data_IF_755223600824
#
_entry.id   IF_755223600824
#
_cell.length_a   1.000
_cell.length_b   1.000
_cell.length_c   1.000
_cell.angle_alpha   90.00
_cell.angle_beta   90.00
_cell.angle_gamma   90.00
#
_symmetry.space_group_name_H-M   'P 1'
#
loop_
_entity.id
_entity.type
_entity.pdbx_description
1 polymer ?
#
# COMPACT_ATOMS: atom_id res chain seq x y z
N UNK A 1 -34.90 -9.44 4.48
CA UNK A 1 -35.35 -7.73 4.92
C UNK A 1 -34.30 -7.13 5.09
N UNK A 2 -33.36 -6.59 3.95
CA UNK A 2 -31.99 -6.26 4.21
C UNK A 2 -31.98 -4.77 4.64
N UNK A 3 -31.25 -4.60 5.89
CA UNK A 3 -30.80 -3.68 6.24
C UNK A 3 -30.23 -2.52 5.38
N UNK A 4 -30.51 -1.70 4.91
CA UNK A 4 -29.80 -0.59 4.04
C UNK A 4 -29.24 0.13 5.94
N UNK A 5 -27.55 -0.24 5.80
CA UNK A 5 -27.22 1.01 7.01
C UNK A 5 -26.04 2.24 6.03
N UNK A 6 -26.83 2.82 5.70
CA UNK A 6 -26.49 4.17 5.01
C UNK A 6 -24.63 4.22 5.72
N UNK A 7 -23.96 3.98 5.40
CA UNK A 7 -22.56 4.08 6.00
C UNK A 7 -21.63 5.31 4.82
N UNK A 8 -21.90 6.71 5.23
CA UNK A 8 -21.32 7.75 4.52
C UNK A 8 -19.51 7.38 5.07
N UNK A 9 -18.95 6.91 4.70
CA UNK A 9 -17.63 6.85 4.20
C UNK A 9 -17.29 7.63 2.83
N UNK A 10 -17.86 8.93 3.41
CA UNK A 10 -17.02 9.72 2.46
C UNK A 10 -15.93 10.80 2.27
N UNK A 11 -15.62 10.39 3.08
CA UNK A 11 -13.97 10.59 3.77
C UNK A 11 -12.55 10.86 3.07
N UNK A 12 -12.39 9.61 2.93
CA UNK A 12 -11.31 8.49 1.82
C UNK A 12 -11.13 8.84 0.52
N UNK A 13 -12.15 9.22 -0.10
CA UNK A 13 -11.67 9.50 -1.79
C UNK A 13 -10.42 10.87 -1.61
N UNK A 14 -10.98 11.47 -0.79
CA UNK A 14 -10.22 13.27 -1.15
C UNK A 14 -9.20 13.59 -0.66
N UNK A 15 -8.39 12.69 0.49
CA UNK A 15 -6.70 13.38 0.13
C UNK A 15 -5.94 12.47 0.00
N UNK A 16 -6.20 11.15 -1.32
CA UNK A 16 -5.06 10.99 -1.57
C UNK A 16 -5.11 11.41 -3.20
N UNK A 17 -5.88 12.03 -3.50
CA UNK A 17 -5.95 12.56 -5.34
C UNK A 17 -5.11 13.78 -4.88
N UNK A 18 -4.33 14.35 -3.55
CA UNK A 18 -3.61 15.29 -3.50
C UNK A 18 -2.14 15.26 -3.75
N UNK A 19 -2.13 14.10 -3.18
CA UNK A 19 -0.81 13.81 -2.92
C UNK A 19 0.16 13.11 -4.05
N UNK A 20 -0.76 12.69 -5.04
CA UNK A 20 -0.95 12.75 -6.86
C UNK A 20 -0.48 13.85 -7.87
N UNK A 21 0.33 13.95 -7.78
CA UNK A 21 1.30 15.74 -7.94
C UNK A 21 0.84 15.50 -9.00
N UNK A 22 0.48 17.08 -9.14
CA UNK A 22 0.00 18.40 -10.00
C UNK A 22 -0.08 18.08 -11.32
N UNK A 23 -0.99 18.38 -12.04
CA UNK A 23 -1.24 19.50 -13.17
C UNK A 23 -1.72 20.75 -12.49
N UNK A 24 -1.30 21.51 -11.92
CA UNK A 24 -2.07 22.93 -11.36
C UNK A 24 -0.93 23.74 -12.48
N UNK A 25 -1.17 23.33 -14.26
CA UNK A 25 -1.11 24.62 -15.23
C UNK A 25 -1.74 23.91 -16.32
N UNK A 26 -2.91 24.16 -16.21
CA UNK A 26 -4.17 24.04 -17.31
C UNK A 26 -4.85 25.18 -17.25
N UNK A 27 -4.95 26.63 -17.10
CA UNK A 27 -4.68 27.97 -17.08
C UNK A 27 -4.26 28.39 -18.50
N UNK A 28 -4.43 27.94 -19.66
CA UNK A 28 -4.49 28.34 -20.77
C UNK A 28 -4.21 27.42 -21.80
N UNK A 29 -4.87 26.21 -22.32
CA UNK A 29 -4.75 25.23 -23.50
C UNK A 29 -6.27 24.66 -23.24
N UNK A 30 -6.79 25.71 -23.80
CA UNK A 30 -8.19 25.16 -24.67
C UNK A 30 -7.61 24.76 -26.29
N UNK A 31 -7.94 23.18 -26.34
CA UNK A 31 -7.36 22.42 -27.78
C UNK A 31 -6.62 21.42 -28.15
N UNK A 32 -5.96 21.06 -26.72
CA UNK A 32 -4.86 19.47 -26.68
C UNK A 32 -6.03 18.30 -26.32
N UNK A 33 -6.30 17.63 -27.23
CA UNK A 33 -7.18 16.14 -26.82
C UNK A 33 -5.81 15.45 -25.57
N UNK A 34 -7.32 15.28 -24.52
CA UNK A 34 -6.31 14.15 -23.33
C UNK A 34 -5.89 13.10 -23.83
N UNK A 35 -4.25 13.08 -23.52
CA UNK A 35 -3.68 11.59 -24.10
C UNK A 35 -4.43 10.49 -24.12
N UNK A 36 -4.59 9.96 -25.28
CA UNK A 36 -5.09 8.46 -24.92
C UNK A 36 -4.12 7.40 -24.00
N UNK A 37 -4.97 6.76 -23.34
CA UNK A 37 -4.29 5.71 -22.76
C UNK A 37 -3.68 4.25 -23.76
N UNK A 38 -3.15 3.59 -23.32
CA UNK A 38 -1.74 2.61 -24.10
C UNK A 38 -1.91 1.70 -23.23
N UNK A 39 -1.28 0.23 -23.98
CA UNK A 39 -0.88 -0.87 -23.25
C UNK A 39 0.63 -1.07 -23.63
N UNK A 40 1.54 -1.70 -22.60
CA UNK A 40 2.74 -1.87 -22.96
C UNK A 40 2.80 -3.35 -22.46
N UNK A 41 2.64 -4.45 -23.37
CA UNK A 41 3.30 -5.70 -23.17
C UNK A 41 4.05 -6.40 -23.60
N UNK A 42 4.67 -7.59 -22.62
CA UNK A 42 5.42 -8.68 -22.89
C UNK A 42 4.64 -9.51 -24.19
N UNK A 43 5.31 -9.99 -24.83
CA UNK A 43 5.16 -11.00 -25.80
C UNK A 43 4.88 -12.61 -25.18
N UNK A 44 4.91 -12.62 -24.31
CA UNK A 44 5.75 -13.93 -23.52
C UNK A 44 5.14 -14.11 -22.02
N UNK A 45 4.53 -12.86 -21.35
CA UNK A 45 4.32 -12.55 -20.02
C UNK A 45 5.48 -12.49 -18.89
N UNK A 46 6.72 -12.32 -19.67
CA UNK A 46 8.05 -11.83 -19.11
C UNK A 46 9.00 -11.26 -19.34
N UNK A 47 10.00 -10.33 -18.32
CA UNK A 47 10.46 -9.22 -18.63
C UNK A 47 10.23 -7.72 -18.33
N UNK A 48 10.82 -7.27 -19.24
CA UNK A 48 10.21 -5.36 -18.32
C UNK A 48 9.61 -5.19 -20.25
N UNK A 49 8.20 -4.58 -20.19
CA UNK A 49 7.94 -4.07 -21.43
C UNK A 49 8.05 -2.86 -21.45
N UNK A 50 8.53 -1.98 -20.43
CA UNK A 50 8.78 -0.53 -20.68
C UNK A 50 9.41 -0.26 -19.65
N UNK A 51 10.91 0.55 -19.57
CA UNK A 51 11.82 0.67 -18.60
C UNK A 51 10.95 1.92 -18.34
N UNK A 52 10.37 2.14 -17.22
CA UNK A 52 9.82 3.66 -16.66
C UNK A 52 10.94 3.77 -16.01
N UNK A 53 11.13 5.42 -15.67
CA UNK A 53 12.32 6.26 -14.93
C UNK A 53 11.89 6.29 -13.77
N UNK A 54 13.20 7.07 -13.29
CA UNK A 54 12.64 7.56 -12.03
C UNK A 54 12.22 9.20 -12.34
N UNK A 55 11.19 9.59 -11.46
CA UNK A 55 10.79 10.61 -11.49
C UNK A 55 11.04 11.96 -10.87
N UNK A 56 12.31 12.77 -11.89
CA UNK A 56 13.09 13.09 -11.76
C UNK A 56 12.42 14.79 -12.04
N UNK A 57 11.53 14.73 -12.95
CA UNK A 57 10.42 16.29 -13.19
C UNK A 57 9.91 16.34 -11.59
N UNK A 58 9.45 15.61 -11.00
CA UNK A 58 8.69 15.64 -9.87
C UNK A 58 9.67 16.07 -8.67
N UNK A 59 11.41 15.79 -8.49
CA UNK A 59 11.81 16.44 -7.47
C UNK A 59 12.73 17.70 -7.94
N UNK A 60 12.46 18.03 -9.08
CA UNK A 60 12.52 19.58 -9.28
C UNK A 60 11.30 20.35 -9.33
N UNK A 61 9.81 19.49 -9.18
CA UNK A 61 9.03 20.38 -9.04
C UNK A 61 9.06 20.60 -7.64
N UNK A 62 9.53 19.44 -6.48
CA UNK A 62 9.21 20.14 -5.16
C UNK A 62 10.47 20.63 -4.48
N UNK A 63 11.41 20.89 -5.10
CA UNK A 63 12.86 21.84 -4.83
C UNK A 63 12.34 23.07 -4.99
N UNK A 64 11.53 23.44 -6.43
CA UNK A 64 11.90 24.63 -6.24
C UNK A 64 10.34 25.61 -5.88
N UNK A 65 9.13 24.31 -5.26
CA UNK A 65 8.01 25.08 -5.78
C UNK A 65 7.12 25.79 -4.24
N UNK A 66 7.60 24.34 -3.46
CA UNK A 66 6.75 24.13 -2.47
C UNK A 66 6.67 23.52 -1.10
N UNK A 67 6.62 23.97 0.29
CA UNK A 67 6.43 22.85 1.30
C UNK A 67 5.04 23.05 1.68
N UNK A 68 4.57 21.77 1.90
CA UNK A 68 2.91 21.49 2.30
C UNK A 68 3.51 21.68 3.80
N UNK A 69 3.11 22.94 4.21
CA UNK A 69 3.02 23.09 6.06
C UNK A 69 1.67 23.09 6.06
N UNK A 70 0.67 22.42 6.13
CA UNK A 70 -0.36 22.74 6.76
C UNK A 70 -0.86 22.57 8.25
N UNK A 71 -1.79 23.24 8.81
CA UNK A 71 -1.97 23.52 10.32
C UNK A 71 -1.39 21.90 10.67
N UNK A 72 -1.65 20.72 10.36
CA UNK A 72 -1.30 19.00 11.18
C UNK A 72 -0.70 18.18 10.26
N UNK A 73 -0.30 18.61 8.97
CA UNK A 73 0.69 18.19 8.05
C UNK A 73 1.37 18.96 7.53
N UNK A 74 2.95 18.05 7.11
CA UNK A 74 4.04 18.70 6.68
C UNK A 74 4.45 17.72 5.26
N UNK A 75 4.62 18.18 4.10
CA UNK A 75 5.35 16.86 2.88
C UNK A 75 6.75 17.87 2.97
N UNK A 76 8.14 17.92 2.83
CA UNK A 76 8.89 18.73 2.66
C UNK A 76 9.81 17.44 2.39
N UNK A 77 9.50 17.02 1.01
CA UNK A 77 10.58 16.01 -0.02
C UNK A 77 11.46 16.82 -0.40
N UNK A 78 12.86 16.37 0.03
CA UNK A 78 13.85 17.25 -1.08
C UNK A 78 14.21 18.87 -0.51
N UNK A 79 13.62 19.16 0.55
CA UNK A 79 13.16 20.28 0.97
C UNK A 79 14.20 20.49 1.79
N UNK A 80 15.30 21.92 1.53
CA UNK A 80 16.63 22.23 2.41
C UNK A 80 15.87 23.51 3.90
N UNK A 81 15.26 22.90 4.57
CA UNK A 81 15.32 23.53 5.87
C UNK A 81 15.59 24.30 6.91
N UNK A 82 17.14 24.28 6.37
CA UNK A 82 18.31 25.19 6.88
C UNK A 82 17.67 27.25 6.51
N UNK A 83 16.70 26.74 5.49
CA UNK A 83 16.63 28.15 5.05
C UNK A 83 15.22 28.49 5.24
N UNK A 84 14.61 27.90 6.51
CA UNK A 84 13.50 28.04 6.64
C UNK A 84 13.46 29.75 7.69
N UNK A 85 12.51 30.58 8.27
CA UNK A 85 12.15 31.13 8.75
C UNK A 85 11.65 30.89 10.10
N UNK A 86 11.66 31.27 11.20
CA UNK A 86 11.18 31.12 12.49
C UNK A 86 9.93 30.71 12.26
N UNK A 87 9.29 31.50 11.89
CA UNK A 87 7.57 30.99 11.92
C UNK A 87 7.10 29.61 10.81
N UNK A 88 7.70 29.47 10.41
CA UNK A 88 7.89 28.06 9.21
C UNK A 88 8.81 26.84 10.33
N UNK A 89 9.68 26.70 11.08
CA UNK A 89 10.17 26.06 12.01
C UNK A 89 9.32 25.45 13.35
N UNK A 90 8.33 26.87 13.49
CA UNK A 90 7.74 26.39 14.98
C UNK A 90 6.51 25.97 14.45
N UNK A 91 6.14 25.97 13.29
CA UNK A 91 4.73 25.54 12.34
C UNK A 91 4.99 23.87 11.92
N UNK A 92 6.44 23.59 11.29
CA UNK A 92 6.74 21.91 11.30
C UNK A 92 7.06 21.41 12.55
N UNK A 93 7.51 21.77 13.63
CA UNK A 93 7.26 21.20 14.70
C UNK A 93 5.76 20.92 15.26
N UNK A 94 4.95 21.46 15.00
CA UNK A 94 3.65 21.47 14.94
C UNK A 94 3.07 20.22 14.19
N UNK A 95 3.93 19.61 12.94
CA UNK A 95 3.70 18.83 11.61
C UNK A 95 4.11 17.96 12.21
N UNK A 96 5.38 17.68 12.92
CA UNK A 96 6.21 16.50 13.07
C UNK A 96 5.10 14.70 13.39
N UNK A 97 4.56 14.86 13.93
CA UNK A 97 3.22 13.72 14.09
C UNK A 97 2.60 13.17 12.30
N UNK A 98 2.49 13.96 12.05
CA UNK A 98 1.93 13.75 10.41
C UNK A 98 2.68 14.02 9.32
N UNK A 99 4.03 14.01 9.46
CA UNK A 99 5.24 14.70 8.32
C UNK A 99 5.44 13.19 7.39
N UNK A 100 5.63 13.72 6.08
CA UNK A 100 6.53 13.22 5.04
C UNK A 100 7.77 13.78 4.76
N UNK A 101 8.82 12.98 4.67
CA UNK A 101 10.32 13.47 3.95
C UNK A 101 11.33 12.08 3.76
N UNK A 102 12.73 12.71 2.86
CA UNK A 102 13.06 11.67 2.39
C UNK A 102 14.42 12.08 2.98
N UNK A 103 15.33 11.18 2.30
CA UNK A 103 17.24 10.90 2.57
C UNK A 103 17.29 12.40 2.28
N UNK A 104 17.01 13.18 1.21
CA UNK A 104 17.55 14.04 1.17
C UNK A 104 17.07 15.26 1.21
N UNK A 105 15.92 15.70 2.14
CA UNK A 105 15.71 16.57 2.92
C UNK A 105 16.39 17.14 4.39
N UNK A 106 16.67 17.93 3.90
CA UNK A 106 17.47 19.00 5.09
C UNK A 106 16.65 19.86 6.55
N UNK A 107 16.71 18.77 7.58
CA UNK A 107 15.82 19.78 8.90
C UNK A 107 16.25 20.60 9.00
N UNK A 108 15.84 21.75 9.76
CA UNK A 108 16.22 22.45 10.55
C UNK A 108 17.17 22.25 11.79
N UNK A 109 18.06 22.69 12.41
CA UNK A 109 19.71 21.94 13.55
C UNK A 109 18.28 22.25 14.31
N UNK A 110 17.44 23.06 14.89
CA UNK A 110 16.89 22.96 15.69
C UNK A 110 15.90 21.97 16.05
N UNK A 111 15.11 21.38 15.58
CA UNK A 111 14.42 20.42 15.74
C UNK A 111 15.36 18.77 15.39
N UNK A 112 16.64 18.74 15.09
CA UNK A 112 17.51 17.27 14.51
C UNK A 112 17.49 16.78 16.51
N UNK A 113 17.37 17.63 17.43
CA UNK A 113 17.93 17.01 19.00
C UNK A 113 16.04 16.04 19.29
N UNK A 114 15.26 17.03 18.55
CA UNK A 114 13.82 16.50 19.02
C UNK A 114 13.40 15.22 18.01
N UNK A 115 13.61 15.27 17.04
CA UNK A 115 13.58 14.89 15.82
C UNK A 115 14.66 14.13 15.20
N UNK A 116 15.33 13.19 15.37
CA UNK A 116 15.98 12.00 14.15
C UNK A 116 15.82 11.66 13.07
N UNK A 117 15.31 12.66 12.34
CA UNK A 117 14.62 12.13 11.40
C UNK A 117 15.30 10.86 10.41
N UNK A 118 16.78 10.94 10.59
CA UNK A 118 17.65 9.96 9.76
C UNK A 118 17.55 8.51 10.40
N UNK A 119 17.58 8.49 11.89
CA UNK A 119 17.31 7.59 12.68
C UNK A 119 15.67 6.83 12.35
N UNK A 120 15.02 7.83 12.33
CA UNK A 120 13.59 7.35 11.93
C UNK A 120 13.61 6.83 10.75
N UNK A 121 13.97 7.54 9.97
CA UNK A 121 13.51 6.74 8.28
C UNK A 121 14.48 5.31 8.58
N UNK A 122 15.64 5.29 9.20
CA UNK A 122 16.40 4.03 9.25
C UNK A 122 15.21 2.86 9.73
N UNK A 123 14.30 3.14 11.02
CA UNK A 123 13.52 2.35 11.71
C UNK A 123 12.54 1.99 10.98
N UNK A 124 12.05 3.32 10.36
CA UNK A 124 10.46 2.36 9.29
C UNK A 124 10.85 2.14 7.88
N UNK A 125 11.91 1.58 7.94
CA UNK A 125 12.27 0.24 7.07
C UNK A 125 12.12 -0.70 7.49
N UNK A 126 12.12 -1.40 8.67
CA UNK A 126 11.58 -2.54 9.23
C UNK A 126 10.60 -3.08 8.80
N UNK A 127 9.71 -4.34 8.18
CA UNK A 127 8.47 -4.49 8.18
C UNK A 127 8.42 -4.08 9.46
N UNK A 128 8.59 -4.97 11.00
CA UNK A 128 8.13 -4.91 11.97
C UNK A 128 7.03 -6.25 12.74
N UNK A 129 6.74 -6.26 13.68
CA UNK A 129 6.08 -7.80 13.44
C UNK A 129 6.53 -8.92 13.94
N UNK A 130 7.99 -8.99 13.98
CA UNK A 130 8.70 -10.15 14.17
C UNK A 130 8.81 -10.82 12.41
N UNK A 131 8.88 -9.83 11.81
CA UNK A 131 8.85 -10.25 10.06
C UNK A 131 10.97 -10.27 10.01
N UNK A 132 12.06 -9.91 10.09
CA UNK A 132 13.19 -10.49 10.01
C UNK A 132 13.27 -11.58 10.88
N UNK A 133 13.08 -11.82 12.49
CA UNK A 133 12.94 -12.87 12.74
C UNK A 133 12.72 -14.54 12.02
N UNK A 134 11.71 -14.36 10.88
CA UNK A 134 11.49 -15.18 9.99
C UNK A 134 12.31 -14.91 8.80
N UNK A 135 12.93 -14.17 8.29
CA UNK A 135 14.33 -13.78 7.84
C UNK A 135 15.27 -14.49 7.80
N UNK A 136 15.57 -14.58 9.16
CA UNK A 136 16.81 -15.76 9.93
C UNK A 136 16.61 -16.37 9.95
N UNK A 137 15.22 -17.21 9.67
CA UNK A 137 15.15 -18.38 9.61
C UNK A 137 14.70 -19.11 7.94
N UNK A 138 14.95 -18.51 7.14
CA UNK A 138 14.82 -18.66 5.69
C UNK A 138 13.37 -18.15 5.18
N UNK A 139 12.67 -18.16 6.10
CA UNK A 139 11.11 -18.08 5.47
C UNK A 139 10.60 -16.45 4.85
N UNK A 140 11.20 -16.27 3.39
CA UNK A 140 11.60 -15.02 3.04
C UNK A 140 10.54 -15.03 1.73
N UNK A 141 9.88 -16.11 1.48
CA UNK A 141 8.45 -15.89 0.31
C UNK A 141 9.43 -16.62 -0.95
N UNK A 142 10.52 -17.10 -0.88
CA UNK A 142 11.19 -17.64 -1.96
C UNK A 142 10.57 -18.64 -2.30
N UNK A 143 10.09 -18.50 -3.94
CA UNK A 143 9.49 -19.48 -4.88
C UNK A 143 7.83 -18.88 -5.08
N UNK A 144 7.74 -17.93 -4.41
CA UNK A 144 6.12 -17.52 -4.39
C UNK A 144 6.53 -16.30 -5.18
N UNK A 145 5.55 -15.90 -6.02
CA UNK A 145 4.89 -14.83 -6.30
C UNK A 145 4.00 -14.11 -6.35
N UNK A 146 4.20 -12.80 -6.56
CA UNK A 146 3.33 -11.43 -5.57
C UNK A 146 3.05 -10.35 -6.98
N UNK A 147 1.77 -10.26 -7.56
CA UNK A 147 1.47 -10.17 -8.45
C UNK A 147 1.12 -8.45 -7.39
N UNK A 148 1.06 -6.99 -8.25
CA UNK A 148 0.75 -5.73 -8.02
C UNK A 148 0.50 -5.20 -9.25
N UNK A 149 -1.10 -4.96 -8.78
CA UNK A 149 -1.27 -3.48 -10.10
C UNK A 149 -1.86 -2.50 -9.14
N UNK A 150 -1.18 -1.54 -10.17
CA UNK A 150 -1.35 -0.30 -9.46
C UNK A 150 -0.54 1.28 -9.87
N UNK A 151 -0.19 1.98 -9.74
CA UNK A 151 0.60 3.34 -10.94
C UNK A 151 1.66 2.84 -11.39
N UNK A 152 2.31 3.50 -11.96
CA UNK A 152 3.08 3.38 -13.06
C UNK A 152 4.46 3.03 -12.11
N UNK A 153 5.17 1.97 -12.38
CA UNK A 153 6.31 1.45 -11.28
C UNK A 153 7.74 2.32 -11.77
N UNK A 154 8.53 2.93 -11.25
CA UNK A 154 10.32 2.82 -11.14
C UNK A 154 10.28 1.87 -10.90
N UNK A 155 11.24 1.41 -12.31
CA UNK A 155 11.99 -0.31 -12.47
C UNK A 155 13.13 -0.03 -12.13
N UNK A 156 13.76 0.85 -11.90
CA UNK A 156 15.23 0.90 -11.36
C UNK A 156 15.81 0.50 -9.67
N UNK A 157 14.46 0.58 -9.08
CA UNK A 157 14.99 0.83 -7.25
C UNK A 157 15.27 -0.39 -6.55
N UNK A 158 16.68 -0.34 -6.47
CA UNK A 158 17.32 -1.81 -5.32
C UNK A 158 16.49 -1.92 -4.81
N UNK A 159 15.85 -1.96 -4.14
CA UNK A 159 14.68 -2.46 -3.25
C UNK A 159 14.10 -3.42 -3.57
N UNK A 160 13.89 -3.63 -5.19
CA UNK A 160 12.88 -4.48 -6.02
C UNK A 160 13.47 -5.12 -6.94
N UNK A 161 14.23 -4.14 -7.84
CA UNK A 161 14.74 -4.46 -8.77
C UNK A 161 14.75 -5.77 -9.48
N UNK A 162 15.60 -6.81 -8.47
CA UNK A 162 15.91 -7.69 -8.41
C UNK A 162 14.98 -8.80 -8.56
N UNK A 163 13.77 -8.52 -7.96
CA UNK A 163 12.70 -9.38 -7.69
C UNK A 163 11.72 -9.43 -9.06
N UNK A 164 11.70 -8.06 -9.69
CA UNK A 164 10.91 -7.92 -10.25
C UNK A 164 10.66 -8.79 -11.86
N UNK A 165 10.59 -9.84 -12.22
CA UNK A 165 10.04 -10.57 -13.16
C UNK A 165 9.47 -9.89 -14.37
N UNK A 166 8.27 -9.58 -13.90
CA UNK A 166 7.56 -8.81 -15.36
C UNK A 166 6.95 -7.68 -14.94
N UNK A 167 7.19 -6.54 -15.91
CA UNK A 167 6.38 -5.16 -15.47
C UNK A 167 6.03 -5.16 -17.10
N UNK A 168 4.23 -4.68 -16.72
CA UNK A 168 3.49 -4.62 -17.92
C UNK A 168 2.97 -2.93 -18.07
N UNK A 169 2.50 -2.53 -18.51
CA UNK A 169 1.34 -1.26 -18.64
C UNK A 169 0.33 -1.52 -19.04
N UNK A 170 -0.84 -1.59 -18.53
CA UNK A 170 -2.38 -1.31 -19.23
C UNK A 170 -3.00 -0.59 -19.02
N UNK A 171 -3.93 0.40 -19.96
CA UNK A 171 -4.64 1.79 -19.43
C UNK A 171 -3.68 2.44 -18.84
N UNK A 172 -2.65 3.00 -19.25
CA UNK A 172 -1.46 4.10 -18.99
C UNK A 172 -1.48 5.53 -19.86
N UNK A 173 -1.04 6.52 -19.38
CA UNK A 173 -0.80 7.46 -20.25
C UNK A 173 0.65 7.27 -20.75
N UNK A 174 0.93 7.38 -21.50
CA UNK A 174 2.47 7.06 -22.51
C UNK A 174 3.44 7.85 -21.95
N UNK A 175 4.26 7.35 -21.63
CA UNK A 175 5.98 8.09 -21.23
C UNK A 175 5.91 8.77 -19.53
N UNK A 176 4.74 8.34 -18.38
CA UNK A 176 4.75 8.52 -17.76
C UNK A 176 6.17 7.93 -16.75
N UNK A 177 6.99 8.53 -15.86
CA UNK A 177 7.73 7.75 -15.04
C UNK A 177 7.53 7.63 -13.75
N UNK A 178 8.06 6.47 -13.05
CA UNK A 178 7.46 6.14 -11.90
C UNK A 178 6.86 6.97 -10.93
N UNK A 179 5.55 6.28 -10.33
CA UNK A 179 4.80 6.82 -9.25
C UNK A 179 4.96 6.75 -7.69
N UNK A 180 5.19 7.10 -6.68
CA UNK A 180 5.40 7.28 -5.35
C UNK A 180 4.71 6.30 -4.76
N UNK A 181 3.57 6.20 -5.34
CA UNK A 181 2.58 4.80 -4.45
C UNK A 181 3.19 3.54 -5.14
N UNK A 182 3.50 3.12 -6.97
CA UNK A 182 3.91 1.84 -7.18
C UNK A 182 5.26 1.44 -6.85
N UNK A 183 6.10 2.27 -6.34
CA UNK A 183 7.15 2.52 -5.72
C UNK A 183 7.00 2.00 -4.31
N UNK A 184 6.19 2.51 -3.01
CA UNK A 184 5.92 2.39 -2.03
C UNK A 184 5.24 0.95 -2.23
N UNK A 185 4.44 0.41 -2.73
CA UNK A 185 3.97 -0.90 -2.86
C UNK A 185 4.54 -2.04 -3.39
N UNK A 186 5.72 -1.97 -4.37
CA UNK A 186 6.63 -3.00 -4.29
C UNK A 186 7.88 -2.85 -3.01
N UNK A 187 8.44 -2.14 -2.43
CA UNK A 187 9.15 -1.68 -1.77
C UNK A 187 8.45 -2.44 -0.17
N UNK A 188 7.04 -2.26 0.20
CA UNK A 188 6.59 -2.92 1.21
C UNK A 188 6.45 -4.14 1.17
N UNK A 189 6.23 -4.96 -0.31
CA UNK A 189 5.71 -6.42 -0.73
C UNK A 189 7.39 -7.00 -0.67
N UNK A 190 8.25 -6.63 -1.24
CA UNK A 190 9.16 -7.44 -1.57
C UNK A 190 10.67 -6.51 -1.44
N UNK A 191 10.64 -5.43 -0.80
CA UNK A 191 11.80 -5.02 -0.57
C UNK A 191 12.93 -5.33 0.08
N UNK A 192 13.97 -5.34 -0.15
CA UNK A 192 15.11 -5.84 0.39
C UNK A 192 15.58 -5.80 1.64
N UNK A 193 15.73 -4.86 2.27
CA UNK A 193 14.96 -4.12 3.61
C UNK A 193 14.03 -3.67 4.06
N UNK A 194 13.32 -3.04 3.38
CA UNK A 194 11.61 -2.92 3.77
C UNK A 194 10.87 -3.48 3.47
N UNK A 195 11.13 -4.98 2.48
CA UNK A 195 9.60 -5.97 2.29
C UNK A 195 9.20 -6.96 3.50
N UNK A 196 8.41 -7.05 3.35
CA UNK A 196 7.68 -8.59 3.80
C UNK A 196 8.29 -10.06 3.98
N UNK A 197 8.21 -10.06 2.23
CA UNK A 197 8.83 -10.92 1.64
C UNK A 197 9.46 -11.20 0.72
N UNK A 198 11.11 -10.67 1.04
CA UNK A 198 12.72 -10.11 0.20
C UNK A 198 12.78 -10.90 -0.95
N UNK A 199 12.51 -12.24 -1.11
CA UNK A 199 12.69 -13.15 -1.85
C UNK A 199 11.51 -13.50 -2.84
N UNK A 200 9.97 -13.18 -2.56
CA UNK A 200 9.53 -13.75 -3.36
C UNK A 200 9.61 -12.79 -4.60
N UNK A 201 8.56 -13.18 -5.99
CA UNK A 201 9.23 -12.91 -7.18
C UNK A 201 8.13 -11.60 -7.11
N UNK A 202 8.68 -10.44 -8.15
CA UNK A 202 7.49 -9.48 -8.73
C UNK A 202 7.15 -9.55 -9.45
N UNK A 203 5.82 -9.12 -10.05
CA UNK A 203 5.19 -9.10 -11.27
C UNK A 203 4.36 -7.80 -11.09
N UNK A 204 4.04 -6.77 -11.71
CA UNK A 204 3.54 -5.99 -11.97
C UNK A 204 3.12 -5.06 -12.62
N UNK A 205 2.16 -4.81 -12.69
CA UNK A 205 1.19 -4.46 -13.95
C UNK A 205 1.12 -2.83 -13.30
N UNK A 206 1.43 -1.62 -14.19
CA UNK A 206 0.97 -0.57 -13.97
C UNK A 206 0.23 -0.12 -14.84
N UNK A 207 -0.98 0.67 -13.71
CA UNK A 207 -1.76 1.60 -14.67
C UNK A 207 -2.77 2.60 -14.13
N UNK A 208 -3.32 3.53 -14.99
CA UNK A 208 -4.12 4.18 -14.33
C UNK A 208 -5.51 4.03 -13.80
N UNK A 209 -5.64 4.51 -12.62
CA UNK A 209 -7.22 3.86 -11.80
C UNK A 209 -8.33 5.04 -11.90
N UNK A 210 -8.08 5.98 -13.52
CA UNK A 210 -9.01 6.78 -14.02
C UNK A 210 -9.73 6.34 -15.39
N UNK A 211 -10.78 6.44 -15.79
CA UNK A 211 -11.59 5.98 -16.83
C UNK A 211 -10.82 7.42 -18.11
N UNK A 212 -10.82 8.74 -17.34
CA UNK A 212 -10.72 10.00 -18.03
C UNK A 212 -10.19 10.90 -17.17
N UNK A 213 -9.58 11.67 -17.66
CA UNK A 213 -8.93 13.37 -16.90
C UNK A 213 -10.55 13.90 -16.34
N UNK A 214 -11.64 13.54 -16.78
CA UNK A 214 -12.49 14.72 -16.09
C UNK A 214 -12.87 14.06 -14.72
N UNK A 215 -12.79 15.14 -13.52
CA UNK A 215 -12.43 14.88 -12.16
C UNK A 215 -13.92 14.94 -11.64
N UNK A 216 -14.54 15.65 -13.04
CA UNK A 216 -16.19 15.71 -12.45
C UNK A 216 -17.07 14.65 -12.75
N UNK A 217 -16.46 13.78 -13.20
CA UNK A 217 -16.73 12.48 -13.48
C UNK A 217 -16.98 11.52 -12.22
N UNK A 218 -18.23 11.21 -11.43
CA UNK A 218 -18.54 10.52 -10.37
C UNK A 218 -17.86 9.37 -10.53
N UNK A 219 -18.32 8.67 -11.66
CA UNK A 219 -17.88 7.13 -12.16
C UNK A 219 -16.85 6.83 -12.47
N UNK A 220 -16.08 8.13 -12.76
CA UNK A 220 -14.41 7.85 -13.09
C UNK A 220 -13.42 6.88 -12.68
N UNK A 221 -13.68 6.07 -12.09
CA UNK A 221 -13.07 4.81 -11.68
C UNK A 221 -13.02 3.59 -12.91
N UNK A 222 -11.65 3.05 -13.74
CA UNK A 222 -11.36 2.46 -14.68
C UNK A 222 -11.77 0.96 -13.81
N UNK A 223 -13.09 0.30 -13.91
CA UNK A 223 -13.29 -0.78 -12.96
C UNK A 223 -13.37 -2.23 -14.18
N UNK A 224 -13.74 -1.97 -15.11
CA UNK A 224 -13.12 -2.49 -16.73
C UNK A 224 -11.90 -3.13 -16.41
N UNK A 225 -11.22 -1.64 -16.52
CA UNK A 225 -9.26 -1.89 -16.98
C UNK A 225 -9.20 -2.65 -15.62
N UNK A 226 -9.28 -2.67 -14.41
CA UNK A 226 -8.82 -3.87 -13.19
C UNK A 226 -8.68 -5.00 -13.60
N UNK A 227 -10.58 -5.35 -13.84
CA UNK A 227 -10.40 -6.48 -14.63
C UNK A 227 -10.18 -7.65 -15.71
N UNK A 228 -9.76 -6.46 -16.77
CA UNK A 228 -8.84 -7.05 -17.90
C UNK A 228 -7.10 -7.07 -17.47
N UNK A 229 -7.04 -5.77 -16.72
CA UNK A 229 -5.66 -6.92 -16.03
C UNK A 229 -5.64 -7.94 -15.14
N UNK A 230 -6.63 -8.09 -13.69
CA UNK A 230 -6.60 -9.65 -13.21
C UNK A 230 -6.53 -10.10 -13.97
N UNK A 231 -7.46 -10.48 -15.41
CA UNK A 231 -7.58 -11.35 -16.37
C UNK A 231 -5.97 -11.94 -16.71
N UNK A 232 -5.31 -11.08 -17.41
CA UNK A 232 -4.17 -10.65 -17.83
C UNK A 232 -3.41 -11.32 -16.75
N UNK A 233 -3.14 -11.09 -15.25
CA UNK A 233 -2.45 -12.06 -14.36
C UNK A 233 -2.58 -13.28 -14.11
N UNK A 234 -4.09 -13.52 -14.61
CA UNK A 234 -4.62 -15.24 -14.70
C UNK A 234 -3.62 -16.16 -16.07
N UNK A 235 -3.69 -15.46 -16.79
CA UNK A 235 -3.27 -15.56 -18.00
C UNK A 235 -1.85 -15.86 -17.86
N UNK A 236 -1.08 -14.85 -17.52
CA UNK A 236 0.30 -15.04 -17.06
C UNK A 236 0.91 -16.21 -15.87
N UNK A 237 0.10 -16.33 -15.34
CA UNK A 237 0.20 -17.41 -14.25
C UNK A 237 -0.11 -18.73 -14.55
N UNK A 238 -0.87 -18.80 -15.13
CA UNK A 238 -1.11 -20.36 -16.28
C UNK A 238 0.56 -20.45 -17.07
N UNK A 239 1.57 -19.99 -17.09
CA UNK A 239 2.14 -19.97 -18.04
C UNK A 239 3.43 -20.17 -16.78
N UNK A 240 3.45 -19.84 -15.87
CA UNK A 240 4.38 -19.94 -14.22
C UNK A 240 4.74 -21.15 -14.46
N UNK A 241 5.96 -22.02 -13.91
CA UNK A 241 6.15 -23.04 -12.92
C UNK A 241 5.64 -22.91 -11.93
N UNK A 242 5.11 -24.24 -11.45
CA UNK A 242 4.60 -24.37 -9.97
C UNK A 242 5.55 -23.57 -8.91
N UNK A 243 6.94 -23.71 -8.57
CA UNK A 243 7.60 -22.82 -8.32
C UNK A 243 7.72 -21.49 -9.34
N UNK A 244 7.03 -20.35 -8.13
CA UNK A 244 6.96 -18.90 -9.06
C UNK A 244 5.90 -18.41 -9.36
N UNK A 245 4.83 -19.34 -9.19
CA UNK A 245 3.16 -19.15 -9.56
C UNK A 245 2.92 -17.85 -8.61
N UNK A 246 1.82 -17.32 -8.97
CA UNK A 246 1.41 -16.06 -8.48
C UNK A 246 0.29 -16.65 -7.37
N UNK A 247 0.77 -16.15 -6.26
CA UNK A 247 -0.40 -16.76 -5.46
C UNK A 247 -1.17 -15.84 -4.76
N UNK A 248 -0.84 -14.40 -4.83
CA UNK A 248 -1.92 -13.17 -4.59
C UNK A 248 -1.45 -12.31 -5.69
N UNK A 249 -2.22 -11.28 -5.31
CA UNK A 249 -2.35 -10.41 -6.21
C UNK A 249 -3.14 -9.20 -5.10
N UNK A 250 -1.94 -7.89 -5.03
CA UNK A 250 -2.04 -6.43 -4.65
C UNK A 250 -3.19 -5.67 -4.82
N UNK A 251 -3.94 -4.95 -4.76
CA UNK A 251 -4.47 -3.89 -5.55
C UNK A 251 -5.09 -2.55 -4.14
N UNK A 252 -4.21 -1.63 -4.32
CA UNK A 252 -4.20 -0.65 -2.88
C UNK A 252 -5.71 0.08 -3.98
N UNK A 253 -6.79 -0.59 -3.70
CA UNK A 253 -7.78 0.49 -4.10
C UNK A 253 -8.51 0.12 -3.06
N UNK A 254 -9.87 0.86 -2.59
CA UNK A 254 -11.07 0.32 -2.04
C UNK A 254 -12.47 0.83 -2.97
N UNK A 255 -13.50 0.15 -2.83
CA UNK A 255 -14.86 0.47 -3.92
C UNK A 255 -16.00 0.02 -3.13
N UNK A 256 -16.79 0.70 -3.36
CA UNK A 256 -18.38 -0.08 -2.44
C UNK A 256 -19.31 0.01 -4.20
N UNK A 257 -20.40 -0.62 -4.06
CA UNK A 257 -21.70 -0.08 -4.52
C UNK A 257 -22.12 1.24 -4.15
N UNK A 258 -22.20 1.97 -5.06
CA UNK A 258 -22.87 3.65 -5.02
C UNK A 258 -24.25 3.66 -5.67
N UNK A 259 -24.59 2.40 -5.68
CA UNK A 259 -26.72 2.64 -6.29
C UNK A 259 -26.90 2.96 -7.82
N UNK A 260 -25.76 3.31 -8.76
CA UNK A 260 -25.60 3.92 -9.93
C UNK A 260 -25.46 2.39 -10.59
N UNK A 261 -26.10 2.71 -11.28
CA UNK A 261 -26.61 1.27 -12.09
C UNK A 261 -25.59 1.10 -12.97
N UNK A 262 -24.72 1.29 -13.51
CA UNK A 262 -23.63 1.74 -14.84
C UNK A 262 -22.41 1.94 -14.19
N UNK A 263 -21.85 2.39 -13.04
CA UNK A 263 -20.90 2.08 -12.55
C UNK A 263 -20.88 0.73 -11.57
N UNK A 264 -22.33 0.45 -11.20
CA UNK A 264 -21.58 -1.15 -10.33
C UNK A 264 -21.89 -2.10 -11.35
N UNK A 265 -22.34 -1.91 -12.17
CA UNK A 265 -21.83 -3.15 -13.33
C UNK A 265 -21.19 -2.62 -13.77
N UNK A 266 -20.24 -1.78 -13.74
CA UNK A 266 -18.66 -1.85 -14.00
C UNK A 266 -17.91 -2.20 -12.95
N UNK A 267 -18.18 -1.74 -11.76
CA UNK A 267 -17.53 -2.40 -10.58
C UNK A 267 -17.52 -4.59 -10.76
N UNK A 268 -19.15 -4.65 -10.69
CA UNK A 268 -19.18 -6.15 -10.77
C UNK A 268 -18.46 -6.87 -11.88
N UNK A 269 -18.03 -6.34 -13.12
CA UNK A 269 -16.81 -6.98 -14.02
C UNK A 269 -15.77 -7.49 -13.21
N UNK A 270 -14.96 -6.46 -12.29
CA UNK A 270 -13.94 -6.66 -11.42
C UNK A 270 -13.96 -7.27 -10.76
N UNK A 271 -15.21 -7.64 -9.94
CA UNK A 271 -15.91 -8.42 -8.88
C UNK A 271 -15.50 -9.82 -9.86
N UNK A 272 -16.41 -9.90 -10.99
CA UNK A 272 -16.53 -11.30 -11.37
C UNK A 272 -15.11 -11.82 -11.59
N UNK A 273 -13.97 -10.77 -11.90
CA UNK A 273 -12.29 -11.29 -12.21
C UNK A 273 -11.83 -11.52 -11.12
N UNK A 274 -11.99 -10.93 -9.87
CA UNK A 274 -11.59 -11.65 -8.60
C UNK A 274 -11.93 -12.62 -7.98
N UNK A 275 -13.25 -12.98 -8.32
CA UNK A 275 -13.52 -14.76 -8.42
C UNK A 275 -13.28 -15.88 -9.38
N UNK A 276 -12.57 -14.92 -10.63
CA UNK A 276 -11.83 -15.76 -11.35
C UNK A 276 -10.98 -16.12 -10.74
N UNK A 277 -9.72 -15.16 -10.30
CA UNK A 277 -8.87 -14.92 -9.61
C UNK A 277 -8.36 -16.11 -8.32
N UNK A 278 -9.82 -16.43 -8.03
CA UNK A 278 -9.65 -17.01 -6.94
C UNK A 278 -10.03 -18.01 -6.77
N UNK A 279 -10.99 -18.49 -7.82
CA UNK A 279 -11.08 -19.97 -8.44
C UNK A 279 -10.00 -20.76 -8.97
N UNK A 280 -8.41 -19.75 -9.43
CA UNK A 280 -7.37 -20.22 -9.77
C UNK A 280 -6.58 -20.33 -8.71
N UNK A 281 -7.04 -20.46 -7.65
CA UNK A 281 -5.85 -20.31 -6.47
C UNK A 281 -5.21 -19.02 -6.51
N UNK A 282 -5.56 -17.77 -6.30
CA UNK A 282 -5.22 -16.50 -6.06
C UNK A 282 -5.72 -15.91 -5.53
N UNK A 283 -5.22 -15.12 -4.20
CA UNK A 283 -5.78 -14.28 -3.27
C UNK A 283 -5.35 -12.99 -3.71
N UNK A 284 -6.68 -12.18 -3.72
CA UNK A 284 -6.95 -11.21 -4.51
C UNK A 284 -7.07 -10.13 -3.15
N UNK A 285 -6.35 -9.08 -2.69
CA UNK A 285 -6.26 -8.36 -1.60
C UNK A 285 -6.73 -6.72 -1.66
N UNK A 286 -7.67 -5.89 -1.04
CA UNK A 286 -7.92 -4.84 -1.93
C UNK A 286 -8.17 -4.20 -0.60
N UNK A 287 -8.64 -2.61 -0.52
CA UNK A 287 -8.63 -2.06 0.80
C UNK A 287 -10.26 -1.84 0.74
N UNK A 288 -11.12 -2.74 0.20
CA UNK A 288 -11.91 -3.43 0.43
C UNK A 288 -12.42 -5.03 0.23
N UNK A 289 -11.43 -5.83 0.74
CA UNK A 289 -11.48 -7.62 0.37
C UNK A 289 -12.27 -8.10 1.12
N UNK A 290 -13.32 -7.63 2.19
CA UNK A 290 -14.47 -7.75 2.66
C UNK A 290 -15.88 -8.35 1.55
N UNK A 291 -15.58 -7.33 0.15
CA UNK A 291 -16.30 -7.35 -0.61
C UNK A 291 -15.94 -8.79 -1.63
N UNK A 292 -15.09 -9.06 -1.24
CA UNK A 292 -14.42 -9.84 -2.64
C UNK A 292 -14.40 -11.69 -2.23
N UNK A 293 -15.23 -11.83 -0.86
CA UNK A 293 -15.20 -13.31 -0.37
C UNK A 293 -16.13 -13.41 0.73
N UNK A 294 -17.53 -13.84 0.32
CA UNK A 294 -18.05 -14.24 1.25
C UNK A 294 -17.72 -15.30 2.96
N UNK A 295 -17.01 -15.45 3.20
CA UNK A 295 -16.35 -16.04 4.20
C UNK A 295 -16.06 -14.85 5.39
N UNK A 296 -15.65 -14.00 5.01
CA UNK A 296 -15.71 -12.64 6.27
C UNK A 296 -16.71 -12.38 6.44
N UNK A 297 -17.91 -12.51 5.70
CA UNK A 297 -19.12 -12.73 6.76
C UNK A 297 -18.94 -13.20 8.09
N UNK A 298 -18.06 -14.46 8.44
CA UNK A 298 -18.45 -15.53 9.93
C UNK A 298 -17.82 -14.59 10.72
N UNK A 299 -16.85 -13.68 10.26
CA UNK A 299 -16.08 -13.37 11.48
C UNK A 299 -17.16 -11.93 11.86
N UNK A 300 -18.28 -11.55 10.83
CA UNK A 300 -18.70 -10.59 11.59
C UNK A 300 -18.08 -8.93 11.73
N UNK A 301 -17.19 -8.58 10.53
CA UNK A 301 -16.73 -7.59 10.52
C UNK A 301 -16.45 -6.52 9.57
N UNK A 302 -17.04 -5.65 8.93
CA UNK A 302 -16.64 -5.05 7.48
C UNK A 302 -15.70 -4.75 7.13
N UNK A 303 -14.85 -4.89 8.35
CA UNK A 303 -13.38 -4.35 7.84
C UNK A 303 -12.38 -5.72 8.39
N UNK A 304 -11.82 -6.56 7.47
CA UNK A 304 -11.30 -7.63 8.17
C UNK A 304 -9.80 -7.48 8.15
N UNK A 305 -9.29 -6.15 7.40
CA UNK A 305 -8.06 -5.74 8.05
C UNK A 305 -7.75 -4.09 8.01
N UNK A 306 -6.85 -4.01 9.31
CA UNK A 306 -7.17 -2.23 9.03
C UNK A 306 -5.50 -2.07 9.87
N UNK A 307 -5.26 -0.64 10.15
CA UNK A 307 -3.77 -0.08 9.88
C UNK A 307 -3.82 0.34 11.69
N UNK A 308 -2.54 -0.35 11.45
CA UNK A 308 -1.46 -0.16 12.84
C UNK A 308 -0.56 1.63 12.32
N UNK A 309 -0.91 2.35 13.27
CA UNK A 309 0.04 3.74 13.60
C UNK A 309 1.03 3.15 15.11
N UNK A 310 2.07 3.88 14.07
CA UNK A 310 2.97 3.72 16.15
C UNK A 310 3.06 5.19 17.04
N UNK A 311 3.09 4.68 17.88
CA UNK A 311 3.00 5.38 19.34
C UNK A 311 4.12 6.27 18.82
N UNK A 312 5.19 6.19 19.54
CA UNK A 312 7.43 5.86 18.95
C UNK A 312 7.42 5.59 17.40
N UNK A 313 8.22 6.76 17.10
CA UNK A 313 8.48 5.96 15.79
C UNK A 313 10.08 5.48 15.67
N UNK A 314 10.43 5.99 16.90
CA UNK A 314 12.00 5.23 17.40
C UNK A 314 11.43 4.04 17.94
N UNK A 315 10.75 3.15 18.60
CA UNK A 315 10.14 2.45 19.10
C UNK A 315 10.42 0.94 18.48
N UNK A 316 10.40 -0.14 19.11
CA UNK A 316 11.14 -1.58 18.68
C UNK A 316 9.50 -2.12 17.88
N UNK A 317 10.12 -2.26 16.55
CA UNK A 317 9.13 -2.13 15.36
C UNK A 317 8.70 -3.74 15.90
N UNK A 318 9.61 -4.51 16.41
CA UNK A 318 8.42 -6.26 16.96
C UNK A 318 7.97 -6.32 18.02
N UNK A 319 7.76 -4.84 18.82
CA UNK A 319 7.02 -4.87 20.33
C UNK A 319 5.78 -3.98 20.10
N UNK A 320 4.65 -5.21 20.38
CA UNK A 320 3.59 -4.69 20.85
C UNK A 320 3.26 -3.28 21.78
N UNK A 321 4.19 -2.68 22.04
CA UNK A 321 4.13 -1.55 22.92
C UNK A 321 4.39 -0.49 21.70
N UNK A 322 4.87 -0.44 20.93
CA UNK A 322 5.34 0.03 19.65
C UNK A 322 3.86 0.62 19.08
N UNK A 323 2.89 0.01 18.70
CA UNK A 323 1.82 0.25 18.13
C UNK A 323 0.46 0.55 18.91
N UNK A 324 -0.74 1.24 17.99
CA UNK A 324 -1.47 1.51 17.98
C UNK A 324 -2.74 1.29 16.89
N UNK A 325 -3.97 2.47 16.93
CA UNK A 325 -4.66 1.70 16.09
C UNK A 325 -3.98 3.28 15.09
N UNK A 326 -4.02 3.02 13.43
CA UNK A 326 -3.81 3.89 12.58
C UNK A 326 -4.63 5.24 12.74
N UNK A 327 -4.03 6.60 12.43
CA UNK A 327 -4.01 7.66 13.20
C UNK A 327 -5.22 8.46 12.82
N UNK A 328 -5.97 7.86 11.39
CA UNK A 328 -7.48 8.48 11.18
C UNK A 328 -8.84 7.44 11.41
N UNK A 329 -8.12 6.12 11.68
CA UNK A 329 -9.15 5.04 11.75
C UNK A 329 -9.85 5.57 13.75
N UNK A 330 -9.15 6.09 14.19
CA UNK A 330 -9.56 6.31 15.98
C UNK A 330 -11.45 6.47 15.39
N UNK A 331 -11.70 7.72 14.53
CA UNK A 331 -13.07 7.98 14.50
C UNK A 331 -13.80 7.32 14.19
N UNK A 332 -13.40 5.99 14.36
CA UNK A 332 -14.35 5.10 14.17
C UNK A 332 -14.03 3.36 15.16
N UNK A 333 -12.61 4.08 16.15
CA UNK A 333 -12.66 2.75 16.19
C UNK A 333 -13.13 1.36 16.85
N UNK A 334 -14.39 1.63 17.08
CA UNK A 334 -15.09 0.30 17.18
C UNK A 334 -15.49 -0.70 16.31
N UNK A 335 -15.20 -0.18 15.07
CA UNK A 335 -15.09 -1.10 13.38
C UNK A 335 -14.08 -1.87 13.52
N UNK A 336 -13.18 -1.13 14.25
CA UNK A 336 -11.76 -1.75 13.86
C UNK A 336 -11.44 -3.40 14.92
N UNK A 337 -12.13 -3.35 16.39
CA UNK A 337 -11.83 -4.24 17.14
C UNK A 337 -11.96 -5.75 16.94
N UNK A 338 -12.54 -6.29 15.48
CA UNK A 338 -12.95 -7.45 14.95
C UNK A 338 -11.56 -7.52 14.15
N UNK A 339 -11.30 -6.42 13.77
CA UNK A 339 -10.11 -6.46 12.54
C UNK A 339 -8.48 -7.02 12.38
N UNK A 340 -8.49 -7.51 12.06
CA UNK A 340 -6.89 -7.73 12.05
C UNK A 340 -5.57 -7.00 11.50
N UNK A 341 -4.93 -5.57 12.58
CA UNK A 341 -4.14 -5.15 12.05
C UNK A 341 -2.89 -5.08 11.87
N UNK A 342 -2.83 -4.31 11.11
CA UNK A 342 -0.86 -4.41 9.93
C UNK A 342 -0.28 -3.12 9.98
N UNK A 343 0.94 -3.32 9.98
CA UNK A 343 1.64 -1.58 9.39
C UNK A 343 1.40 -1.24 8.75
N UNK A 344 0.79 0.50 9.17
CA UNK A 344 0.23 1.00 8.02
C UNK A 344 1.22 2.48 8.39
N UNK A 345 1.40 3.32 9.60
CA UNK A 345 1.51 4.42 9.76
C UNK A 345 3.19 4.34 10.30
N UNK A 346 4.10 4.92 9.94
CA UNK A 346 5.36 5.30 10.49
C UNK A 346 6.33 4.43 9.76
N UNK A 347 6.68 4.65 8.34
CA UNK A 347 6.91 3.69 7.91
C UNK A 347 7.56 4.52 6.65
N UNK A 348 9.11 3.69 6.05
CA UNK A 348 9.86 3.86 4.91
C UNK A 348 9.43 3.22 4.28
N UNK A 349 9.67 3.67 2.90
CA UNK A 349 9.43 2.78 1.52
C UNK A 349 10.13 3.42 0.27
N UNK A 350 10.43 2.85 -0.54
CA UNK A 350 11.60 3.38 -1.63
C UNK A 350 10.37 4.30 -2.35
N UNK A 351 12.04 5.22 -2.78
CA UNK A 351 11.26 6.77 -3.57
C UNK A 351 11.22 6.65 -4.72
N UNK A 352 9.96 7.17 -5.98
CA UNK A 352 10.31 7.61 -6.87
C UNK A 352 11.04 7.88 -7.74
N UNK A 353 12.31 8.88 -7.25
CA UNK A 353 12.83 9.53 -7.92
C UNK A 353 14.48 8.96 -7.57
N UNK A 354 14.74 7.85 -7.76
CA UNK A 354 15.62 7.48 -7.59
C UNK A 354 15.99 6.18 -6.33
N UNK A 355 17.27 6.19 -5.97
CA UNK A 355 17.67 5.27 -4.99
C UNK A 355 17.65 4.97 -3.64
N UNK A 356 16.86 6.37 -3.32
CA UNK A 356 17.02 6.95 -1.80
C UNK A 356 15.28 6.21 -1.21
N UNK A 357 14.85 6.56 0.43
CA UNK A 357 13.45 6.52 0.88
C UNK A 357 13.16 7.66 1.43
N UNK A 358 11.83 7.52 1.07
CA UNK A 358 10.63 8.41 1.85
C UNK A 358 10.12 7.75 3.19
N UNK A 359 9.91 8.40 4.43
CA UNK A 359 9.27 8.34 5.60
C UNK A 359 8.15 8.91 5.58
N UNK A 360 7.19 8.24 5.91
CA UNK A 360 5.59 8.35 6.08
C UNK A 360 4.93 8.30 7.55
N UNK A 361 5.31 9.23 8.18
CA UNK A 361 4.42 9.38 9.25
C UNK A 361 3.11 8.95 9.41
N UNK A 362 1.95 9.20 8.47
CA UNK A 362 0.85 8.93 7.96
C UNK A 362 0.91 8.12 7.08
N UNK A 363 0.82 7.07 6.75
CA UNK A 363 0.94 5.47 5.11
C UNK A 363 -0.35 5.64 4.58
N UNK A 364 -1.19 5.61 5.21
CA UNK A 364 -2.35 5.68 4.43
C UNK A 364 -2.95 3.98 4.17
N UNK A 365 -4.32 3.65 4.50
CA UNK A 365 -4.49 2.09 4.48
C UNK A 365 -3.85 1.14 3.30
N UNK A 366 -3.50 1.71 1.90
CA UNK A 366 -2.71 1.44 0.44
C UNK A 366 -1.64 0.65 1.16
N UNK A 367 -0.83 0.92 2.56
CA UNK A 367 0.19 0.10 2.87
C UNK A 367 -0.10 -1.18 3.70
N UNK A 368 -1.08 -1.06 3.97
CA UNK A 368 -1.37 -2.32 4.40
C UNK A 368 -1.55 -4.00 3.61
N UNK A 369 -2.57 -3.34 2.10
CA UNK A 369 -2.32 -4.41 1.04
C UNK A 369 -1.40 -5.30 0.66
N UNK A 370 0.10 -4.75 0.35
CA UNK A 370 1.86 -5.49 0.31
C UNK A 370 1.99 -5.69 1.17
N UNK A 371 1.57 -5.43 2.74
CA UNK A 371 2.05 -6.03 3.83
C UNK A 371 1.14 -7.57 4.12
N UNK A 372 -0.27 -6.98 3.96
CA UNK A 372 -0.80 -8.51 3.57
C UNK A 372 -0.24 -9.66 2.55
N UNK A 373 -0.60 -8.96 1.76
CA UNK A 373 0.25 -10.08 0.60
C UNK A 373 1.54 -10.67 0.54
N UNK A 374 2.73 -9.97 1.32
CA UNK A 374 3.95 -10.21 1.73
C UNK A 374 3.97 -11.07 2.91
N UNK A 375 2.64 -10.91 3.64
CA UNK A 375 2.62 -12.04 4.67
C UNK A 375 2.18 -13.21 4.00
N UNK A 376 1.02 -13.16 3.66
CA UNK A 376 0.42 -14.51 2.76
C UNK A 376 1.19 -15.21 2.11
N UNK A 377 2.49 -14.68 0.93
CA UNK A 377 3.61 -15.18 0.37
C UNK A 377 4.50 -15.81 1.21
N UNK A 378 4.44 -15.39 2.97
CA UNK A 378 5.33 -16.16 3.29
C UNK A 378 4.81 -17.06 4.03
N UNK A 379 3.13 -17.30 3.95
CA UNK A 379 2.97 -18.59 4.70
C UNK A 379 2.35 -19.58 3.47
N UNK A 380 2.40 -19.12 1.96
CA UNK A 380 2.34 -19.71 0.83
C UNK A 380 3.53 -20.48 0.91
N UNK A 381 4.78 -20.02 1.14
CA UNK A 381 6.02 -20.69 1.34
C UNK A 381 6.43 -21.67 1.89
N UNK A 382 5.41 -21.49 3.10
CA UNK A 382 5.47 -22.84 4.02
C UNK A 382 4.58 -23.77 3.60
N UNK A 383 3.45 -23.67 3.51
CA UNK A 383 2.17 -23.97 3.11
C UNK A 383 1.29 -23.83 1.87
N UNK A 384 2.04 -24.73 1.37
CA UNK A 384 1.70 -24.50 -0.46
C UNK A 384 0.10 -24.53 -0.71
N UNK A 385 -0.77 -24.82 0.16
CA UNK A 385 -2.07 -25.68 -0.55
C UNK A 385 -2.52 -24.23 0.41
N UNK A 386 -2.39 -23.62 0.97
CA UNK A 386 -2.69 -22.55 1.91
C UNK A 386 -4.02 -21.57 1.34
N UNK A 387 -5.09 -21.82 2.12
CA UNK A 387 -6.11 -20.97 1.34
C UNK A 387 -6.50 -19.06 1.19
N UNK A 388 -6.89 -18.21 1.12
CA UNK A 388 -7.25 -17.57 1.89
C UNK A 388 -8.12 -17.30 3.15
N UNK A 389 -8.78 -18.51 3.12
CA UNK A 389 -9.55 -18.63 4.48
C UNK A 389 -8.55 -19.01 5.61
N UNK A 390 -8.38 -20.37 5.27
CA UNK A 390 -7.31 -20.67 5.96
C UNK A 390 -6.21 -19.65 6.64
N UNK A 391 -5.89 -18.78 5.94
CA UNK A 391 -4.88 -17.88 6.32
C UNK A 391 -5.49 -17.04 7.03
N UNK A 392 -6.60 -16.73 7.16
CA UNK A 392 -7.12 -15.40 7.91
C UNK A 392 -7.43 -16.21 9.33
N UNK A 393 -8.30 -17.62 9.40
CA UNK A 393 -8.36 -18.02 10.31
C UNK A 393 -7.67 -18.11 11.33
N UNK A 394 -6.36 -18.60 10.37
CA UNK A 394 -5.04 -19.13 11.65
C UNK A 394 -4.18 -17.59 11.90
N UNK A 395 -4.55 -16.39 10.97
CA UNK A 395 -3.78 -15.09 11.50
C UNK A 395 -4.53 -14.21 12.29
N UNK A 396 -6.18 -14.71 12.65
CA UNK A 396 -7.03 -14.18 13.64
C UNK A 396 -6.66 -15.19 14.97
N UNK A 397 -6.65 -16.60 15.19
CA UNK A 397 -6.63 -17.42 15.76
C UNK A 397 -5.04 -16.99 16.56
N UNK A 398 -3.94 -16.88 16.14
CA UNK A 398 -2.48 -16.48 16.23
C UNK A 398 -2.24 -14.99 16.93
N UNK A 399 -2.74 -13.76 16.63
CA UNK A 399 -2.98 -12.40 16.63
C UNK A 399 -3.16 -12.30 18.26
N UNK A 400 -1.99 -11.11 18.28
CA UNK A 400 -1.54 -10.40 19.66
C UNK A 400 -2.53 -9.61 19.89
N UNK A 401 -3.15 -9.50 21.03
CA UNK A 401 -4.13 -8.69 21.58
C UNK A 401 -3.74 -7.43 21.95
N UNK A 402 -3.73 -6.22 22.23
CA UNK A 402 -3.45 -4.86 22.41
C UNK A 402 -5.07 -4.29 23.01
N UNK A 403 -4.86 -3.87 23.84
CA UNK A 403 -5.81 -2.44 24.68
C UNK A 403 -5.13 -1.36 24.33
N UNK A 404 -6.20 -0.23 23.34
CA UNK A 404 -5.63 1.07 23.43
C UNK A 404 -6.63 1.76 23.48
N UNK A 405 -5.98 3.23 23.46
CA UNK A 405 -7.15 4.16 24.47
C UNK A 405 -6.33 5.59 23.03
N UNK A 406 -7.59 6.45 22.60
CA UNK A 406 -6.91 7.89 21.86
C UNK A 406 -6.26 8.53 22.90
N UNK A 407 -6.77 9.17 23.69
CA UNK A 407 -6.13 9.69 25.12
C UNK A 407 -5.97 8.91 26.46
N UNK A 408 -5.39 9.52 26.63
CA UNK A 408 -4.79 8.95 28.14
C UNK A 408 -6.11 9.24 29.24
N UNK A 409 -6.57 7.83 29.80
CA UNK A 409 -7.84 8.10 30.90
C UNK A 409 -8.63 8.28 30.09
N UNK A 410 -9.05 8.03 28.62
CA UNK A 410 -10.03 8.03 27.45
C UNK A 410 -10.71 6.67 27.58
N UNK A 411 -11.76 6.09 26.72
CA UNK A 411 -12.20 5.00 26.00
C UNK A 411 -11.06 3.77 25.62
N UNK A 412 -11.16 2.77 26.69
CA UNK A 412 -9.86 1.77 25.96
C UNK A 412 -10.88 0.08 24.83
N UNK A 413 -9.80 0.28 23.83
CA UNK A 413 -10.48 -0.71 22.67
C UNK A 413 -9.72 -1.74 22.53
N UNK A 414 -10.14 -3.08 22.56
CA UNK A 414 -8.89 -4.01 22.35
C UNK A 414 -9.27 -4.16 20.40
N UNK A 415 -7.84 -4.43 20.16
CA UNK A 415 -7.57 -4.44 18.73
C UNK A 415 -6.83 -6.33 18.82
N UNK A 416 -6.65 -6.48 17.62
CA UNK A 416 -6.09 -7.63 17.08
C UNK A 416 -5.04 -7.39 16.25
N UNK A 417 -3.76 -7.28 16.43
CA UNK A 417 -2.35 -7.21 15.38
C UNK A 417 -2.12 -8.56 15.12
N UNK A 418 -1.59 -8.43 14.18
CA UNK A 418 -0.84 -9.40 13.14
C UNK A 418 0.23 -9.86 13.84
N UNK A 419 0.23 -11.52 13.69
CA UNK A 419 1.39 -12.00 14.68
C UNK A 419 1.87 -13.08 13.71
N UNK A 420 2.68 -12.53 12.40
CA UNK A 420 3.63 -13.35 11.90
C UNK A 420 4.63 -14.74 12.17
N UNK A 421 5.49 -14.47 12.96
CA UNK A 421 5.82 -15.56 13.58
C UNK A 421 4.65 -17.01 14.37
N UNK A 422 3.57 -16.10 14.77
CA UNK A 422 2.85 -17.31 15.30
C UNK A 422 1.82 -17.66 14.26
N UNK A 423 1.27 -17.24 13.60
CA UNK A 423 0.99 -17.78 12.33
C UNK A 423 1.71 -18.77 11.80
N UNK A 424 2.96 -18.77 11.41
CA UNK A 424 3.89 -19.22 10.48
C UNK A 424 4.09 -20.48 11.28
N UNK A 425 4.31 -20.30 12.64
CA UNK A 425 4.55 -21.39 13.50
C UNK A 425 2.96 -22.50 13.76
N UNK A 426 2.44 -21.57 13.67
CA UNK A 426 0.61 -22.26 13.41
C UNK A 426 0.90 -23.49 12.36
N UNK A 427 1.14 -22.77 10.64
CA UNK A 427 0.66 -23.43 9.87
C UNK A 427 2.09 -24.96 9.68
N UNK A 428 3.31 -25.01 10.15
CA UNK A 428 4.62 -25.25 10.71
C UNK A 428 3.65 -27.09 11.40
N UNK A 429 3.15 -26.94 12.07
CA UNK A 429 2.78 -27.87 13.42
C UNK A 429 1.81 -28.71 12.48
N UNK A 430 1.07 -27.96 11.48
CA UNK A 430 -0.50 -28.86 10.56
C UNK A 430 0.53 -29.61 9.16
N UNK A 431 1.27 -29.07 9.05
CA UNK A 431 2.13 -29.70 7.29
C UNK A 431 2.85 -30.95 8.57
#
# INVERSE_FOLDING_TARGET
MKRFIKMTCLICILSLCAACGGTENAEGSHGKEAPAFTDSLTKDGTGIARQAEAAADMVEYYKNRYIQLEEDFADIRWYDGSKMKQTQKDRLAGCIPNITYNEETVFPKELEKEFPAQLILEKGKSPGLGVESLHEQGITGKGVGIAIIDQVLYTGHPEYASNLALYEEMHVVPNQSGSMHGAALASISVGKTCGVAPDATLYFWGMDNVKSWDREDVGNVAWKEYARVIERVIEVNRTLPENGKIRVIAISRGYNFTGNEEVDAELQVMLDAIHHASDEGIFVITTSTELNYDFFEAYGTDAPFAGLGKLDPLGDPDSPDTYTLGSWQWESAEMFEKSLLVPMDGRSTADMSGDTYVYYADGGWSWTVPYIAGVYALCAGVDPDITPEAFYDAAVKTATVITRSKEEGGKEYTFHMMNPPALISSLQKNA
#
